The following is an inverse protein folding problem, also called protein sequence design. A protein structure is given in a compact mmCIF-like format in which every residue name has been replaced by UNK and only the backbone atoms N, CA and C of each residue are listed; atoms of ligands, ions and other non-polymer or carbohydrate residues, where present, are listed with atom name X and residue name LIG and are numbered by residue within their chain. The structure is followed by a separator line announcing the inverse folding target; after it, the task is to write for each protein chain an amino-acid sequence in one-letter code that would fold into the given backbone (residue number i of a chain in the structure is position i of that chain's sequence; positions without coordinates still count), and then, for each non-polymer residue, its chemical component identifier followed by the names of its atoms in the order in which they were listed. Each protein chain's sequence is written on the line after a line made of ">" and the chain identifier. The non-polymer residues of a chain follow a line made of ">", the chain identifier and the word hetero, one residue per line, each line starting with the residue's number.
data_IF_612703563835
#
_entry.id   IF_612703563835
#
_cell.length_a   1.000
_cell.length_b   1.000
_cell.length_c   1.000
_cell.angle_alpha   90.00
_cell.angle_beta   90.00
_cell.angle_gamma   90.00
#
_symmetry.space_group_name_H-M   'P 1'
#
loop_
_entity.id
_entity.type
_entity.pdbx_description
1 polymer ?
#
# COMPACT_ATOMS: atom_id res chain seq x y z
N UNK A 1 -3.42 7.70 14.88
CA UNK A 1 -2.92 8.99 14.49
C UNK A 1 -1.74 9.18 14.71
N UNK A 2 -0.96 10.14 13.87
CA UNK A 2 0.42 10.03 12.69
C UNK A 2 1.36 9.52 14.25
N UNK A 3 1.23 10.48 15.28
CA UNK A 3 2.17 10.43 16.58
C UNK A 3 2.33 8.60 16.96
N UNK A 4 1.25 7.42 16.86
CA UNK A 4 1.53 6.36 17.30
C UNK A 4 1.59 5.26 16.17
N UNK A 5 1.52 5.92 15.07
CA UNK A 5 1.87 5.07 13.85
C UNK A 5 3.50 4.30 13.83
N UNK A 6 4.44 4.56 14.12
CA UNK A 6 5.57 4.28 14.44
C UNK A 6 5.85 3.38 15.24
N UNK A 7 5.08 3.68 16.70
CA UNK A 7 5.02 2.68 17.32
C UNK A 7 4.05 0.70 17.58
N UNK A 8 3.54 1.18 16.62
CA UNK A 8 2.25 0.74 15.99
C UNK A 8 2.93 -0.67 14.94
N UNK A 9 3.65 0.20 14.26
CA UNK A 9 4.57 -0.44 12.80
C UNK A 9 5.35 -1.33 13.42
N UNK A 10 6.24 -0.96 14.66
CA UNK A 10 7.52 -1.69 15.28
C UNK A 10 6.82 -2.28 16.42
N UNK A 11 5.76 -2.46 17.12
CA UNK A 11 4.89 -3.57 17.58
C UNK A 11 4.55 -4.54 16.66
N UNK A 12 4.13 -4.54 15.44
CA UNK A 12 3.26 -5.42 14.60
C UNK A 12 5.20 -6.68 14.32
N UNK A 13 6.49 -5.72 14.15
CA UNK A 13 6.88 -6.41 13.37
C UNK A 13 7.59 -6.95 14.51
N UNK A 14 8.14 -6.60 16.09
CA UNK A 14 8.13 -7.38 17.38
C UNK A 14 7.37 -8.92 17.20
N UNK A 15 5.92 -9.08 16.68
CA UNK A 15 5.15 -9.79 16.78
C UNK A 15 5.05 -10.80 15.73
N UNK A 16 6.22 -10.49 14.91
CA UNK A 16 6.50 -11.30 13.81
C UNK A 16 5.76 -11.67 12.62
N UNK A 17 4.59 -10.11 12.57
CA UNK A 17 3.58 -9.89 11.25
C UNK A 17 4.87 -9.29 10.01
N UNK A 18 4.65 -10.00 9.49
CA UNK A 18 5.45 -10.63 7.73
C UNK A 18 5.08 -9.37 6.70
N UNK A 19 3.89 -8.25 6.99
CA UNK A 19 3.57 -7.45 5.96
C UNK A 19 2.29 -6.24 7.15
N UNK A 20 2.50 -5.07 6.68
CA UNK A 20 2.47 -4.35 7.58
C UNK A 20 2.09 -3.09 6.64
N UNK A 21 0.95 -2.56 6.70
CA UNK A 21 0.04 -1.55 5.59
C UNK A 21 -0.31 -0.40 6.57
N UNK A 22 0.37 0.89 6.47
CA UNK A 22 0.39 1.80 7.55
C UNK A 22 -0.17 3.06 6.28
N UNK A 23 -1.53 3.02 6.68
CA UNK A 23 -2.28 4.35 6.00
C UNK A 23 -2.06 5.68 6.22
N UNK A 24 -1.57 5.64 7.73
CA UNK A 24 -1.86 6.78 8.55
C UNK A 24 -0.98 8.31 7.28
N UNK A 25 -1.34 9.18 7.43
CA UNK A 25 -1.05 10.61 6.77
C UNK A 25 -0.47 11.00 8.02
N UNK A 26 0.39 12.05 7.59
CA UNK A 26 0.69 13.11 8.36
C UNK A 26 2.13 12.62 9.25
N UNK A 27 2.40 11.66 9.27
CA UNK A 27 3.76 10.37 10.05
C UNK A 27 5.17 11.39 9.57
N UNK A 28 5.91 12.12 10.78
CA UNK A 28 6.95 13.46 10.24
C UNK A 28 8.22 12.18 9.74
N UNK A 29 8.70 12.86 8.43
CA UNK A 29 9.78 12.24 7.83
C UNK A 29 10.80 11.27 8.38
N UNK A 30 11.37 12.33 9.70
CA UNK A 30 12.53 11.32 10.55
C UNK A 30 11.99 10.20 11.45
N UNK A 31 10.80 10.08 11.69
CA UNK A 31 10.57 8.85 12.20
C UNK A 31 9.48 7.88 11.25
N UNK A 32 9.27 8.12 9.88
CA UNK A 32 9.08 7.47 8.69
C UNK A 32 11.22 6.51 8.65
N UNK A 33 11.71 7.41 8.44
CA UNK A 33 13.42 7.14 8.53
C UNK A 33 13.70 6.01 9.17
N UNK A 34 13.81 6.57 10.77
CA UNK A 34 14.20 5.50 12.15
C UNK A 34 13.31 4.27 12.13
N UNK A 35 11.78 4.67 11.70
CA UNK A 35 11.13 3.36 11.53
C UNK A 35 11.44 1.76 10.31
N UNK A 36 11.68 2.75 9.24
CA UNK A 36 12.65 2.19 7.93
C UNK A 36 13.91 1.28 8.26
N UNK A 37 15.22 1.91 8.77
CA UNK A 37 16.14 1.98 9.27
C UNK A 37 16.17 0.69 10.46
N UNK A 38 14.98 0.76 11.60
CA UNK A 38 15.08 0.01 12.94
C UNK A 38 13.84 -1.42 12.05
N UNK A 39 13.40 -1.49 10.80
CA UNK A 39 12.64 -2.46 9.86
C UNK A 39 14.35 -2.92 9.41
N UNK A 40 14.72 -2.73 8.64
CA UNK A 40 16.09 -3.20 7.81
C UNK A 40 16.56 -3.80 8.67
N UNK A 41 17.35 -3.02 9.96
CA UNK A 41 18.05 -4.41 10.74
C UNK A 41 17.67 -5.00 11.65
N UNK A 42 16.27 -5.38 12.47
CA UNK A 42 16.32 -5.51 13.44
C UNK A 42 14.82 -6.39 13.16
N UNK A 43 14.00 -6.47 11.92
CA UNK A 43 13.36 -7.06 11.39
C UNK A 43 13.05 -7.35 9.70
N UNK A 44 13.95 -8.07 9.60
CA UNK A 44 14.21 -8.24 7.97
C UNK A 44 13.28 -8.71 7.09
N UNK A 45 12.69 -9.70 7.88
CA UNK A 45 11.41 -10.01 6.93
C UNK A 45 9.85 -9.78 7.64
N UNK A 46 10.04 -8.49 7.91
CA UNK A 46 8.52 -7.68 7.84
C UNK A 46 8.60 -6.50 6.96
N UNK A 47 7.80 -6.36 5.89
CA UNK A 47 7.54 -5.70 4.85
C UNK A 47 6.38 -4.63 5.41
N UNK A 48 7.01 -3.09 4.90
CA UNK A 48 6.15 -1.99 5.05
C UNK A 48 5.75 -1.89 4.01
N UNK A 49 4.27 -1.22 3.89
CA UNK A 49 3.98 -0.68 2.67
C UNK A 49 3.21 0.59 3.26
N UNK A 50 3.45 1.44 2.91
CA UNK A 50 3.25 3.07 3.20
C UNK A 50 4.40 3.87 4.14
N UNK A 51 3.95 4.40 4.80
CA UNK A 51 2.96 5.92 5.50
C UNK A 51 2.23 5.67 4.14
N UNK A 52 1.04 6.65 4.13
CA UNK A 52 0.34 7.39 3.72
C UNK A 52 -0.02 7.26 2.35
N UNK A 53 -0.47 5.69 2.69
CA UNK A 53 -0.84 4.82 1.24
C UNK A 53 -2.08 4.41 1.57
N UNK A 54 -2.83 4.07 0.19
CA UNK A 54 -4.07 3.30 0.12
C UNK A 54 -4.17 1.87 0.42
N UNK A 55 -3.26 1.11 0.20
CA UNK A 55 -2.47 0.24 0.48
C UNK A 55 -3.11 -0.75 -0.88
N UNK A 56 -2.81 -2.11 -0.83
CA UNK A 56 -2.99 -2.84 -1.81
C UNK A 56 -4.17 -3.83 -2.06
N UNK A 57 -4.61 -3.75 -3.28
CA UNK A 57 -5.84 -4.37 -3.19
C UNK A 57 -5.69 -5.49 -4.82
N UNK A 58 -5.89 -6.89 -4.62
CA UNK A 58 -6.14 -8.20 -5.79
C UNK A 58 -7.76 -7.97 -5.94
N UNK A 59 -8.61 -7.54 -6.82
CA UNK A 59 -10.07 -7.53 -7.15
C UNK A 59 -9.84 -9.11 -7.28
N UNK A 60 -11.72 -9.52 -6.16
CA UNK A 60 -11.60 -10.94 -5.98
C UNK A 60 -10.90 -11.69 -5.25
N UNK A 61 -9.88 -11.13 -5.01
CA UNK A 61 -9.16 -11.72 -3.75
C UNK A 61 -8.96 -11.86 -2.26
N UNK A 62 -8.31 -9.93 -2.58
CA UNK A 62 -7.82 -9.54 -1.16
C UNK A 62 -7.90 -8.08 -0.98
N UNK A 63 -8.41 -7.19 -0.30
CA UNK A 63 -7.95 -5.93 0.01
C UNK A 63 -7.50 -5.51 1.14
N UNK A 64 -6.21 -5.31 1.34
CA UNK A 64 -5.66 -4.39 2.60
C UNK A 64 -5.18 -2.72 2.41
N UNK A 65 -6.26 -2.53 3.45
CA UNK A 65 -6.26 -0.75 3.64
C UNK A 65 -7.57 -0.53 3.20
N UNK A 66 -7.37 0.71 2.65
CA UNK A 66 -8.89 1.61 2.33
C UNK A 66 -9.04 1.62 0.63
N UNK A 67 -8.42 1.08 -0.28
CA UNK A 67 -8.98 1.44 -1.62
C UNK A 67 -10.35 0.91 -1.49
N UNK A 68 -11.17 1.79 -2.39
CA UNK A 68 -12.56 1.47 -2.64
C UNK A 68 -12.51 0.32 -3.34
N UNK A 69 -12.96 -0.98 -3.33
CA UNK A 69 -12.75 -2.54 -4.38
C UNK A 69 -13.67 -2.18 -5.44
N UNK A 70 -14.66 -1.42 -5.13
CA UNK A 70 -15.67 -1.72 -5.99
C UNK A 70 -15.19 -0.74 -7.43
N UNK A 71 -14.50 0.24 -7.55
CA UNK A 71 -13.91 0.35 -8.24
C UNK A 71 -12.96 0.21 -9.19
N UNK A 72 -12.21 -1.25 -8.65
CA UNK A 72 -11.37 -1.92 -9.36
C UNK A 72 -12.40 -2.55 -10.35
N UNK A 73 -12.04 -3.16 -11.66
CA UNK A 73 -12.43 -4.00 -12.45
C UNK A 73 -11.63 -5.38 -12.29
N UNK A 74 -12.42 -6.43 -11.92
CA UNK A 74 -12.35 -8.05 -12.13
C UNK A 74 -11.21 -8.02 -12.82
N UNK A 75 -10.01 -9.03 -12.63
CA UNK A 75 -9.81 -9.75 -13.96
C UNK A 75 -10.19 -10.49 -14.32
N UNK A 76 -9.71 -10.47 -16.06
CA UNK A 76 -10.43 -11.73 -16.97
C UNK A 76 -9.70 -12.67 -17.51
N UNK A 77 -10.36 -13.83 -17.43
CA UNK A 77 -9.29 -14.69 -18.12
C UNK A 77 -8.93 -14.72 -19.72
N UNK A 78 -10.03 -13.38 -20.53
CA UNK A 78 -9.88 -13.40 -21.30
C UNK A 78 -8.65 -11.62 -21.89
N UNK A 79 -8.62 -11.53 -20.99
CA UNK A 79 -7.73 -10.04 -20.80
C UNK A 79 -8.33 -8.69 -21.66
N UNK A 80 -7.87 -7.93 -21.83
CA UNK A 80 -6.61 -7.33 -20.77
C UNK A 80 -6.53 -7.25 -19.48
N UNK A 81 -5.56 -7.88 -18.79
CA UNK A 81 -5.38 -7.38 -17.28
C UNK A 81 -4.48 -6.78 -17.09
N UNK A 82 -4.02 -5.97 -16.23
CA UNK A 82 -3.16 -5.06 -15.96
C UNK A 82 -2.96 -4.93 -13.69
N UNK A 83 -1.69 -5.04 -13.87
CA UNK A 83 -0.71 -4.25 -12.68
C UNK A 83 -0.72 -2.90 -12.30
N UNK A 84 -0.90 -2.03 -11.10
CA UNK A 84 -1.00 -0.57 -10.87
C UNK A 84 0.54 -0.71 -10.01
N UNK A 85 1.28 0.18 -9.95
CA UNK A 85 1.88 0.47 -8.88
C UNK A 85 2.22 1.76 -8.48
N UNK A 86 1.71 2.69 -7.72
CA UNK A 86 1.47 4.31 -7.95
C UNK A 86 1.89 4.83 -6.39
N UNK A 87 2.19 5.77 -6.33
CA UNK A 87 2.81 6.91 -5.26
C UNK A 87 1.51 7.26 -4.56
N UNK A 88 0.95 7.54 -5.62
CA UNK A 88 -0.44 8.88 -5.52
C UNK A 88 -1.39 7.78 -5.12
N UNK A 89 -2.20 8.55 -4.20
CA UNK A 89 -3.45 7.83 -3.57
C UNK A 89 -4.50 8.45 -4.36
N UNK A 90 -4.77 9.57 -4.86
CA UNK A 90 -5.76 10.47 -5.83
C UNK A 90 -5.57 9.58 -7.21
N UNK A 91 -4.05 9.76 -7.97
CA UNK A 91 -4.26 8.97 -9.42
C UNK A 91 -4.16 7.80 -9.34
N UNK A 92 -4.43 6.80 -8.10
CA UNK A 92 -4.41 5.90 -7.87
C UNK A 92 -5.97 5.47 -8.45
N UNK A 93 -6.64 5.85 -7.85
CA UNK A 93 -8.59 6.12 -8.20
C UNK A 93 -8.94 6.43 -8.90
N UNK A 94 -8.13 7.23 -9.59
CA UNK A 94 -8.27 7.71 -11.32
C UNK A 94 -8.15 6.82 -12.23
N UNK A 95 -6.81 6.00 -11.96
CA UNK A 95 -6.58 5.14 -12.84
C UNK A 95 -7.36 3.88 -12.44
N UNK A 96 -7.78 3.47 -11.43
CA UNK A 96 -8.86 2.27 -11.36
C UNK A 96 -10.33 2.56 -12.26
N UNK A 97 -10.57 3.56 -11.82
CA UNK A 97 -12.00 4.04 -12.24
C UNK A 97 -11.68 4.08 -13.66
N UNK A 98 -11.07 4.25 -14.33
CA UNK A 98 -11.06 4.85 -16.03
C UNK A 98 -10.44 3.21 -16.46
N UNK A 99 -9.62 2.25 -16.46
CA UNK A 99 -9.76 1.16 -16.39
C UNK A 99 -11.00 0.61 -16.33
N UNK A 100 -12.02 0.62 -15.42
CA UNK A 100 -12.78 0.04 -15.13
C UNK A 100 -14.08 0.62 -16.61
N UNK A 101 -14.15 1.93 -16.50
CA UNK A 101 -15.01 2.32 -17.82
C UNK A 101 -14.50 1.31 -18.92
N UNK A 102 -13.24 1.15 -19.25
CA UNK A 102 -12.44 0.74 -20.62
C UNK A 102 -12.57 -1.05 -20.09
N UNK A 103 -13.13 -1.51 -19.24
CA UNK A 103 -13.46 -2.84 -19.21
C UNK A 103 -12.19 -3.58 -19.39
N UNK A 104 -11.22 -3.04 -19.00
CA UNK A 104 -9.78 -3.62 -18.50
C UNK A 104 -9.58 -4.11 -17.41
N UNK A 105 -9.61 -5.60 -16.81
CA UNK A 105 -9.55 -5.68 -15.39
C UNK A 105 -8.08 -5.27 -14.76
N UNK A 106 -7.99 -5.47 -13.59
CA UNK A 106 -6.68 -5.30 -12.67
C UNK A 106 -6.27 -6.32 -11.96
N UNK A 107 -5.13 -6.67 -11.68
CA UNK A 107 -4.63 -8.31 -11.70
C UNK A 107 -4.15 -7.59 -9.70
N UNK A 108 -3.55 -6.77 -9.78
CA UNK A 108 -3.50 -5.91 -8.27
C UNK A 108 -3.14 -4.59 -8.52
N UNK A 109 -3.75 -3.77 -7.68
CA UNK A 109 -3.29 -2.32 -7.45
C UNK A 109 -2.34 -2.43 -5.84
N UNK A 110 -1.25 -1.85 -5.68
CA UNK A 110 -0.87 -1.39 -4.52
C UNK A 110 -0.22 0.33 -4.74
N UNK A 111 -0.66 0.79 -4.18
CA UNK A 111 -0.20 2.07 -3.09
C UNK A 111 0.92 2.16 -2.87
N UNK A 112 2.19 2.46 -2.81
CA UNK A 112 2.68 2.41 -1.87
C UNK A 112 3.42 3.49 -1.18
N UNK A 113 2.62 5.12 -1.52
CA UNK A 113 2.77 6.10 -0.32
C UNK A 113 3.13 7.65 -1.27
N UNK A 114 3.14 8.49 -0.84
CA UNK A 114 3.32 9.37 -1.44
C UNK A 114 4.36 10.41 -0.58
N UNK A 115 5.03 9.53 1.20
CA UNK A 115 5.78 10.16 2.07
C UNK A 115 7.02 10.05 1.60
N UNK A 116 7.74 10.84 2.00
CA UNK A 116 9.46 10.32 1.55
C UNK A 116 10.35 9.66 1.69
N UNK A 117 9.86 8.24 3.00
CA UNK A 117 10.56 7.31 3.52
C UNK A 117 9.45 6.19 3.14
N UNK A 118 9.37 5.82 2.13
CA UNK A 118 7.95 5.03 2.00
C UNK A 118 9.02 3.67 2.55
N UNK A 119 7.92 2.57 3.68
CA UNK A 119 8.56 1.58 3.05
C UNK A 119 8.63 0.46 2.19
N UNK A 120 7.88 0.42 0.96
CA UNK A 120 8.48 -0.04 0.23
C UNK A 120 8.83 0.81 -0.75
N UNK A 121 9.22 1.05 -1.99
CA UNK A 121 9.26 1.40 -3.15
C UNK A 121 9.03 0.73 -4.30
N UNK A 122 9.44 1.12 -5.64
CA UNK A 122 9.17 0.63 -6.83
C UNK A 122 10.15 -0.34 -7.01
#
# INVERSE_FOLDING_TARGET
>A
PPKAAPAAILEAARAGIGFVVCITEGVPAQDEARVFATLQRDFPKTRLLGPNCPGIISPGKCNIGITAGEIAALPTAKGPNVGIVSRSGTLTYQALYELKQRNIGVSTCVGIGGDPVPGTSF
#
